data_IF_114973960123
#
_entry.id   IF_114973960123
#
_cell.length_a   1.000
_cell.length_b   1.000
_cell.length_c   1.000
_cell.angle_alpha   90.00
_cell.angle_beta   90.00
_cell.angle_gamma   90.00
#
_symmetry.space_group_name_H-M   'P 1'
#
loop_
_entity.id
_entity.type
_entity.pdbx_description
1 polymer ?
#
# COMPACT_ATOMS: atom_id res chain seq x y z
N UNK A 1 -8.00 11.38 11.75
CA UNK A 1 -7.64 10.34 11.15
C UNK A 1 -8.19 9.41 12.07
N UNK A 2 -8.94 8.20 11.47
CA UNK A 2 -9.84 6.69 12.13
C UNK A 2 -9.12 6.03 12.58
N UNK A 3 -7.82 5.92 11.77
CA UNK A 3 -7.20 4.94 12.36
C UNK A 3 -5.75 5.29 13.31
N UNK A 4 -5.53 5.24 14.28
CA UNK A 4 -5.09 5.71 15.15
C UNK A 4 -3.24 5.30 15.26
N UNK A 5 -2.24 5.74 14.23
CA UNK A 5 -1.04 5.25 13.63
C UNK A 5 -0.11 6.28 13.85
N UNK A 6 0.26 6.61 14.99
CA UNK A 6 1.18 7.64 15.44
C UNK A 6 2.92 7.30 15.23
N UNK A 7 3.31 6.32 14.88
CA UNK A 7 4.57 5.96 13.90
C UNK A 7 4.76 4.79 13.07
N UNK A 8 3.18 4.47 12.20
CA UNK A 8 3.57 3.64 10.94
C UNK A 8 2.90 4.23 9.82
N UNK A 9 4.10 4.36 8.99
CA UNK A 9 3.82 5.19 7.79
C UNK A 9 2.88 4.48 6.83
N UNK A 10 1.97 5.08 6.20
CA UNK A 10 1.14 4.40 5.01
C UNK A 10 2.04 4.39 3.94
N UNK A 11 1.37 3.22 3.07
CA UNK A 11 2.18 2.78 1.83
C UNK A 11 1.00 3.20 0.44
N UNK A 12 1.61 3.66 -0.48
CA UNK A 12 0.62 4.58 -1.50
C UNK A 12 0.74 3.07 -2.50
N UNK A 13 0.01 3.20 -3.27
CA UNK A 13 -0.99 2.12 -4.13
C UNK A 13 -0.79 3.12 -5.59
N UNK A 14 0.21 2.87 -6.41
CA UNK A 14 -0.53 3.17 -7.47
C UNK A 14 -0.90 2.03 -9.21
N UNK A 15 -1.62 2.51 -9.86
CA UNK A 15 -2.33 1.80 -11.11
C UNK A 15 -1.09 1.06 -11.81
N UNK A 16 -0.24 1.83 -12.23
CA UNK A 16 1.34 1.07 -12.90
C UNK A 16 2.51 1.81 -12.47
N UNK A 17 3.54 1.57 -12.67
CA UNK A 17 4.90 1.78 -12.32
C UNK A 17 5.72 3.20 -13.20
N UNK A 18 4.85 3.25 -13.96
CA UNK A 18 5.03 4.85 -14.74
C UNK A 18 3.96 6.01 -14.22
N UNK A 19 3.05 5.83 -13.81
CA UNK A 19 2.22 6.36 -12.68
C UNK A 19 3.84 6.85 -11.39
N UNK A 20 4.01 5.52 -11.00
CA UNK A 20 5.27 5.81 -9.69
C UNK A 20 5.97 6.91 -9.57
N UNK A 21 6.85 6.34 -11.04
CA UNK A 21 8.05 6.94 -11.23
C UNK A 21 7.66 8.88 -11.40
N UNK A 22 6.76 9.26 -12.00
CA UNK A 22 6.18 10.69 -11.53
C UNK A 22 6.66 10.99 -10.22
N UNK A 23 6.27 10.21 -9.57
CA UNK A 23 6.44 10.93 -7.93
C UNK A 23 7.58 10.19 -7.37
N UNK A 24 8.55 9.40 -7.63
CA UNK A 24 9.60 8.43 -7.14
C UNK A 24 10.81 8.61 -8.34
N UNK A 25 12.25 8.68 -7.68
CA UNK A 25 13.20 7.93 -8.86
C UNK A 25 13.59 6.79 -8.68
N UNK A 26 12.79 5.70 -9.31
CA UNK A 26 12.89 4.20 -9.35
C UNK A 26 13.93 4.20 -10.30
N UNK A 27 15.00 3.67 -9.36
CA UNK A 27 15.93 3.25 -10.60
C UNK A 27 15.70 1.63 -10.90
N UNK A 28 16.65 0.99 -11.60
CA UNK A 28 16.29 -0.70 -12.49
C UNK A 28 15.69 -1.74 -11.23
N UNK A 29 16.57 -1.75 -10.19
CA UNK A 29 15.95 -2.55 -9.09
C UNK A 29 15.12 -2.84 -8.69
N UNK A 30 14.84 -1.44 -7.55
CA UNK A 30 13.32 -1.13 -7.89
C UNK A 30 12.38 -1.18 -8.28
N UNK A 31 12.30 -0.77 -9.78
CA UNK A 31 11.41 -1.37 -11.02
C UNK A 31 11.23 -2.62 -11.24
N UNK A 32 12.01 -3.43 -11.18
CA UNK A 32 12.03 -4.82 -10.80
C UNK A 32 11.75 -5.67 -9.87
N UNK A 33 11.82 -5.20 -8.34
CA UNK A 33 11.20 -6.00 -7.10
C UNK A 33 9.68 -5.44 -7.49
N UNK A 34 9.27 -4.22 -7.91
CA UNK A 34 8.08 -3.29 -7.59
C UNK A 34 6.82 -3.93 -8.89
N UNK A 35 7.44 -4.94 -10.07
CA UNK A 35 6.28 -5.09 -11.03
C UNK A 35 6.52 -6.80 -11.00
N UNK A 36 7.47 -7.45 -10.04
CA UNK A 36 7.49 -8.45 -9.53
C UNK A 36 6.90 -9.47 -9.12
N UNK A 37 6.32 -10.84 -9.59
CA UNK A 37 5.10 -11.22 -9.35
C UNK A 37 4.59 -11.22 -7.67
N UNK A 38 5.93 -11.12 -6.51
CA UNK A 38 5.55 -11.10 -5.61
C UNK A 38 5.05 -9.77 -4.95
N UNK A 39 4.70 -8.34 -6.00
CA UNK A 39 4.10 -7.41 -5.85
C UNK A 39 4.31 -6.77 -4.16
N UNK A 40 5.89 -6.84 -3.53
CA UNK A 40 6.06 -6.20 -2.10
C UNK A 40 5.75 -4.58 -2.23
N UNK A 41 5.66 -4.48 -0.70
CA UNK A 41 5.61 -2.70 -0.61
C UNK A 41 6.93 -2.50 -0.67
N UNK A 42 7.61 -1.69 -1.50
CA UNK A 42 8.96 -1.18 -1.44
C UNK A 42 9.36 0.32 -1.08
N UNK A 43 10.07 0.20 -0.45
CA UNK A 43 10.45 1.55 -0.08
C UNK A 43 11.58 2.27 -0.49
N UNK A 44 10.59 3.35 -0.72
CA UNK A 44 11.06 4.73 -2.01
C UNK A 44 11.45 6.19 -1.12
N UNK A 45 12.68 6.66 -1.51
CA UNK A 45 12.76 7.90 -0.96
C UNK A 45 12.27 8.96 -1.18
N UNK A 46 11.24 10.15 -0.38
CA UNK A 46 10.18 10.70 -1.34
C UNK A 46 11.13 11.83 -2.17
N UNK A 47 10.85 12.00 -3.42
CA UNK A 47 11.83 12.74 -4.10
C UNK A 47 11.24 13.88 -4.93
N UNK A 48 9.91 14.10 -6.10
CA UNK A 48 9.53 14.33 -7.29
C UNK A 48 8.76 15.36 -6.82
N UNK A 49 7.22 14.59 -6.52
CA UNK A 49 6.10 15.91 -6.51
C UNK A 49 5.99 15.60 -4.89
N UNK A 50 5.25 17.05 -4.10
CA UNK A 50 4.82 17.41 -3.23
C UNK A 50 4.02 16.42 -2.86
N UNK A 51 3.80 15.17 -1.51
CA UNK A 51 3.66 14.27 -1.06
C UNK A 51 2.64 14.67 0.24
N UNK A 52 1.31 14.58 0.62
CA UNK A 52 0.69 15.21 1.82
C UNK A 52 1.77 14.70 3.17
N UNK A 53 2.51 15.70 4.16
CA UNK A 53 3.16 15.33 5.05
C UNK A 53 2.80 14.53 6.07
N UNK A 54 1.74 14.25 6.11
CA UNK A 54 0.90 13.17 7.23
C UNK A 54 0.81 11.82 6.50
N UNK A 55 1.57 11.29 5.65
CA UNK A 55 1.55 10.13 5.08
C UNK A 55 2.90 9.16 5.57
N UNK A 56 3.90 10.23 5.88
CA UNK A 56 4.83 9.25 6.62
C UNK A 56 6.00 10.76 7.21
N UNK A 57 5.17 11.06 8.67
CA UNK A 57 5.90 11.95 9.56
C UNK A 57 7.23 11.67 9.74
N UNK A 58 8.35 12.51 9.56
CA UNK A 58 9.48 12.58 10.10
C UNK A 58 10.42 11.37 9.38
N UNK A 59 9.73 10.79 8.64
CA UNK A 59 10.28 9.51 7.42
C UNK A 59 10.73 10.60 6.24
N UNK A 60 11.78 9.53 5.46
CA UNK A 60 12.41 9.96 4.42
C UNK A 60 11.63 9.09 3.30
N UNK A 61 11.19 7.96 3.60
CA UNK A 61 11.17 6.78 2.79
C UNK A 61 9.91 6.98 2.68
N UNK A 62 8.64 6.39 1.98
CA UNK A 62 7.49 5.61 1.59
C UNK A 62 7.27 4.38 0.84
N UNK A 63 6.44 3.98 2.13
CA UNK A 63 6.05 2.72 1.11
C UNK A 63 5.48 2.84 0.02
N UNK A 64 5.85 1.84 -1.12
CA UNK A 64 5.15 2.24 -2.80
C UNK A 64 4.89 0.66 -3.11
N UNK A 65 3.81 0.66 -3.37
CA UNK A 65 3.13 -0.45 -4.56
C UNK A 65 2.46 -0.27 -5.40
N UNK A 66 2.45 -1.45 -7.07
CA UNK A 66 1.82 -1.52 -7.99
C UNK A 66 0.56 -2.31 -7.90
N UNK A 67 -0.26 -1.69 -8.21
CA UNK A 67 -1.48 -2.92 -8.26
C UNK A 67 -1.62 -3.99 -8.83
N UNK A 68 -1.66 -5.05 -7.77
CA UNK A 68 -1.30 -6.31 -8.39
C UNK A 68 -2.28 -6.94 -8.67
N UNK A 69 -3.74 -6.95 -8.13
CA UNK A 69 -4.77 -7.36 -8.10
C UNK A 69 -6.20 -7.13 -8.79
N UNK A 70 -6.67 -7.76 -9.57
CA UNK A 70 -7.76 -7.67 -10.73
C UNK A 70 -8.59 -6.30 -10.06
N UNK A 71 -9.04 -6.12 -8.85
CA UNK A 71 -10.10 -5.33 -8.39
C UNK A 71 -8.97 -4.04 -7.87
N UNK A 72 -7.63 -3.98 -7.62
CA UNK A 72 -7.19 -2.67 -8.10
C UNK A 72 -6.93 -2.26 -9.04
N UNK A 73 -6.82 -3.46 -9.85
CA UNK A 73 -6.43 -2.59 -11.31
C UNK A 73 -7.93 -2.12 -11.74
N UNK A 74 -9.05 -2.90 -11.29
CA UNK A 74 -10.06 -2.30 -12.23
C UNK A 74 -10.60 -0.82 -11.13
N UNK A 75 -10.27 -0.76 -10.10
CA UNK A 75 -10.55 0.48 -9.49
C UNK A 75 -9.50 1.75 -9.54
N UNK A 76 -8.08 1.53 -9.97
CA UNK A 76 -7.42 2.54 -10.44
C UNK A 76 -7.36 2.74 -12.06
N UNK A 77 -7.63 2.25 -12.64
CA UNK A 77 -8.19 2.33 -14.30
C UNK A 77 -8.75 3.77 -14.36
N UNK A 78 -9.92 3.93 -13.39
CA UNK A 78 -10.79 5.21 -14.09
C UNK A 78 -9.81 6.37 -12.63
N UNK A 79 -9.09 5.93 -11.94
CA UNK A 79 -9.09 6.85 -10.84
C UNK A 79 -7.38 7.31 -11.10
N UNK A 80 -7.15 7.96 -12.14
CA UNK A 80 -5.88 8.26 -12.32
C UNK A 80 -4.69 8.81 -11.15
N UNK A 81 -5.25 8.82 -9.77
CA UNK A 81 -4.68 9.77 -8.46
C UNK A 81 -3.95 8.11 -7.85
N UNK A 82 -3.07 8.59 -6.94
CA UNK A 82 -2.21 7.54 -6.06
C UNK A 82 -3.13 7.34 -4.91
N UNK A 83 -3.52 5.62 -4.21
CA UNK A 83 -4.01 5.65 -3.32
C UNK A 83 -3.49 5.40 -1.71
N UNK A 84 -3.93 6.16 -0.67
CA UNK A 84 -3.33 5.81 0.50
C UNK A 84 -3.50 4.07 0.78
N UNK A 85 -2.84 3.20 1.03
CA UNK A 85 -2.88 1.66 1.15
C UNK A 85 -2.43 1.01 2.27
N UNK A 86 -3.37 0.41 3.00
CA UNK A 86 -2.86 0.11 4.37
C UNK A 86 -4.02 -1.18 4.73
N UNK A 87 -3.30 -2.28 5.26
CA UNK A 87 -3.79 -3.15 5.97
C UNK A 87 -5.22 -2.87 6.58
N UNK A 88 -6.50 -3.67 6.34
CA UNK A 88 -7.74 -3.79 7.42
C UNK A 88 -7.36 -4.83 8.44
N UNK A 89 -6.91 -3.77 9.55
CA UNK A 89 -7.35 -4.05 11.24
C UNK A 89 -7.10 -2.99 11.85
N UNK A 90 -7.51 -3.32 12.88
CA UNK A 90 -6.98 -2.47 14.08
C UNK A 90 -5.54 -2.50 14.70
N UNK A 91 -5.57 -1.23 15.29
CA UNK A 91 -3.51 -1.31 15.67
C UNK A 91 -3.63 -2.73 16.08
N UNK A 92 -2.33 -3.55 16.26
CA UNK A 92 -1.84 -4.80 16.84
C UNK A 92 -2.31 -5.79 16.42
N UNK A 93 -4.00 -5.54 15.80
CA UNK A 93 -4.65 -6.94 15.35
C UNK A 93 -4.32 -7.78 14.40
N UNK A 94 -4.73 -8.92 13.91
CA UNK A 94 -4.64 -9.71 12.57
C UNK A 94 -5.51 -8.91 11.80
N UNK A 95 -5.22 -9.39 10.11
CA UNK A 95 -5.75 -8.76 8.88
C UNK A 95 -7.10 -9.41 9.14
N UNK A 96 -8.15 -8.47 8.97
CA UNK A 96 -9.87 -8.77 9.19
C UNK A 96 -9.94 -10.07 7.85
N UNK A 97 -10.33 -10.98 7.71
CA UNK A 97 -10.83 -12.15 6.41
C UNK A 97 -11.62 -11.95 6.23
N UNK A 98 -12.69 -11.50 6.51
CA UNK A 98 -14.30 -11.51 6.60
C UNK A 98 -15.21 -10.00 6.57
N UNK A 99 -16.12 -10.12 6.20
CA UNK A 99 -16.77 -9.29 5.23
C UNK A 99 -17.83 -8.91 7.21
N UNK A 100 -18.52 -9.87 7.85
CA UNK A 100 -18.72 -9.67 8.88
C UNK A 100 -17.78 -9.37 9.83
N UNK A 101 -16.55 -9.77 10.21
CA UNK A 101 -15.64 -9.34 11.07
C UNK A 101 -15.00 -7.93 10.24
N UNK A 102 -15.42 -7.49 9.39
CA UNK A 102 -14.96 -5.96 9.10
C UNK A 102 -16.16 -5.07 9.65
N UNK A 103 -17.60 -5.88 9.59
CA UNK A 103 -18.86 -4.77 10.24
C UNK A 103 -18.30 -4.51 11.63
N UNK A 104 -18.11 -6.02 12.18
CA UNK A 104 -17.79 -5.46 13.53
C UNK A 104 -17.24 -5.13 14.36
N UNK A 105 -15.60 -5.05 13.83
CA UNK A 105 -14.40 -4.48 14.21
C UNK A 105 -14.57 -2.98 13.41
N UNK A 106 -14.40 -2.88 12.29
CA UNK A 106 -14.15 -1.35 11.69
C UNK A 106 -15.24 -0.77 11.01
N UNK A 107 -16.37 -0.88 11.09
CA UNK A 107 -17.17 0.02 10.62
C UNK A 107 -17.30 1.36 10.57
N UNK A 108 -17.08 1.48 11.88
CA UNK A 108 -16.88 3.07 12.06
C UNK A 108 -15.43 4.08 11.19
N UNK A 109 -14.58 3.06 10.37
CA UNK A 109 -13.65 3.77 9.63
C UNK A 109 -13.53 3.49 8.35
N UNK A 110 -14.53 3.09 8.15
CA UNK A 110 -14.93 2.68 6.02
C UNK A 110 -15.69 3.58 5.90
N UNK A 111 -16.02 4.13 5.09
CA UNK A 111 -17.46 4.86 4.70
C UNK A 111 -18.33 3.42 3.59
N UNK A 112 -17.06 2.14 2.66
CA UNK A 112 -18.00 1.73 1.49
C UNK A 112 -16.88 0.68 2.15
N UNK A 113 -17.51 -0.68 1.82
CA UNK A 113 -17.07 -1.96 1.54
C UNK A 113 -17.46 -2.50 0.23
N UNK A 114 -16.26 -2.31 -0.31
CA UNK A 114 -15.95 -3.56 -1.62
C UNK A 114 -15.53 -4.72 -1.55
N UNK A 115 -16.42 -6.07 -1.63
CA UNK A 115 -16.19 -7.17 -1.29
C UNK A 115 -16.51 -8.15 -2.72
N UNK A 116 -16.39 -9.19 -2.30
CA UNK A 116 -16.43 -10.20 -3.54
C UNK A 116 -16.34 -11.89 -3.43
N UNK A 117 -17.00 -12.81 -3.93
CA UNK A 117 -17.64 -13.95 -3.24
C UNK A 117 -16.38 -15.25 -3.27
N UNK A 118 -15.17 -14.63 -2.74
CA UNK A 118 -13.81 -15.89 -2.51
C UNK A 118 -14.32 -15.35 -1.39
N UNK A 119 -13.56 -16.52 -0.91
CA UNK A 119 -13.60 -16.72 0.76
C UNK A 119 -11.35 -16.08 0.91
N UNK A 120 -11.29 -15.26 2.29
CA UNK A 120 -9.93 -15.05 2.22
C UNK A 120 -9.31 -16.53 3.34
N UNK A 121 -8.63 -17.45 2.79
CA UNK A 121 -8.48 -18.61 3.81
C UNK A 121 -7.42 -18.14 4.20
N UNK A 122 -6.08 -18.12 4.16
CA UNK A 122 -4.82 -17.43 4.91
C UNK A 122 -4.84 -15.99 4.40
N UNK A 123 -5.07 -14.79 5.51
CA UNK A 123 -4.45 -13.56 5.55
C UNK A 123 -3.30 -13.53 5.91
N UNK A 124 -2.49 -13.01 4.99
CA UNK A 124 -1.28 -12.29 5.04
C UNK A 124 -0.89 -11.35 4.78
N UNK A 125 0.06 -10.63 5.66
CA UNK A 125 0.72 -8.94 5.60
C UNK A 125 1.38 -8.99 4.10
N UNK A 126 1.17 -7.64 3.76
CA UNK A 126 1.96 -7.26 2.44
C UNK A 126 3.79 -7.65 3.10
N UNK A 127 4.41 -8.09 2.32
CA UNK A 127 5.98 -7.72 2.28
C UNK A 127 6.55 -6.20 2.40
N UNK A 128 7.55 -6.42 3.28
CA UNK A 128 7.95 -4.75 3.53
C UNK A 128 9.62 -5.20 2.67
N UNK A 129 9.70 -4.33 1.82
CA UNK A 129 11.17 -4.20 1.01
C UNK A 129 11.77 -2.99 1.12
N UNK A 130 13.18 -3.19 1.31
CA UNK A 130 14.39 -2.20 1.86
C UNK A 130 15.58 -2.19 1.17
N UNK A 131 15.89 -1.44 -0.05
CA UNK A 131 16.69 -1.44 -0.81
C UNK A 131 18.22 -1.06 0.13
N UNK A 132 19.19 -1.97 0.54
CA UNK A 132 20.64 -1.65 1.08
C UNK A 132 21.44 -0.85 0.29
N UNK A 133 22.03 0.08 0.76
CA UNK A 133 22.97 0.52 -0.04
C UNK A 133 24.36 -0.03 -0.89
N UNK A 134 24.39 -1.08 -0.64
CA UNK A 134 25.43 -2.07 -1.41
C UNK A 134 24.30 -3.07 -2.39
N UNK A 135 23.12 -2.79 -3.18
CA UNK A 135 22.28 -3.31 -4.15
C UNK A 135 22.50 -4.67 -3.63
N UNK A 136 22.49 -5.04 -2.62
CA UNK A 136 21.34 -6.37 -2.26
C UNK A 136 20.40 -6.06 -1.12
N UNK A 137 19.15 -7.15 -1.65
CA UNK A 137 17.91 -6.79 -1.04
C UNK A 137 17.85 -7.15 0.19
#
# INVERSE_FOLDING_TARGET
>A
MLKNRPSKPFAIMFGDINKASKYFKINKYDREILVSKYAPIVLLDKQILPLPQNLAPNLSRIGVVIAYSAMHKILLKDFDEPLIFTSANLSSEPIIASKNEAYEKIANIFDYLLDYNRDIINPIDDSLVVRLENNRP
#
